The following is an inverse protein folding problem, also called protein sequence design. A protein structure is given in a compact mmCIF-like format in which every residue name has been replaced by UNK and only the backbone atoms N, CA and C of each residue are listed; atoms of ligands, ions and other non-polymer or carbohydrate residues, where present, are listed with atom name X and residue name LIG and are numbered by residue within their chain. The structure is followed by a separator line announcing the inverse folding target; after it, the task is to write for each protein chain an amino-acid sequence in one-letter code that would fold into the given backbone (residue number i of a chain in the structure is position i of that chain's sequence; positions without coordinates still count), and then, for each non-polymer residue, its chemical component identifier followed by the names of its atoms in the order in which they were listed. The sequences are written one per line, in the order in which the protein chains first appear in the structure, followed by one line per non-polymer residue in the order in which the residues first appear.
data_IF_318416365531
#
_entry.id   IF_318416365531
#
_cell.length_a   1.000
_cell.length_b   1.000
_cell.length_c   1.000
_cell.angle_alpha   90.00
_cell.angle_beta   90.00
_cell.angle_gamma   90.00
#
_symmetry.space_group_name_H-M   'P 1'
#
loop_
_entity.id
_entity.type
_entity.pdbx_description
1 polymer ?
#
# COMPACT_ATOMS: atom_id res chain seq x y z
N UNK A 1 -17.95 -12.39 -18.63
CA UNK A 1 -17.18 -11.09 -18.42
C UNK A 1 -16.10 -10.60 -19.37
N UNK A 2 -16.70 -10.04 -20.68
CA UNK A 2 -15.81 -10.02 -21.54
C UNK A 2 -14.79 -8.32 -20.99
N UNK A 3 -14.28 -8.63 -20.29
CA UNK A 3 -13.10 -8.03 -20.11
C UNK A 3 -11.97 -7.13 -21.02
N UNK A 4 -12.13 -5.76 -21.77
CA UNK A 4 -10.69 -5.84 -22.93
C UNK A 4 -9.41 -5.60 -22.63
N UNK A 5 -8.44 -6.43 -23.62
CA UNK A 5 -7.23 -6.47 -23.39
C UNK A 5 -6.22 -5.59 -22.65
N UNK A 6 -7.15 -4.55 -22.37
CA UNK A 6 -6.35 -3.09 -21.80
C UNK A 6 -7.59 -3.18 -20.72
N UNK A 7 -7.35 -3.41 -19.12
CA UNK A 7 -7.66 -3.40 -17.75
C UNK A 7 -8.64 -2.07 -17.53
N UNK A 8 -8.05 -1.03 -18.36
CA UNK A 8 -8.80 0.73 -17.96
C UNK A 8 -10.57 0.95 -17.53
N UNK A 9 -11.20 0.11 -18.34
CA UNK A 9 -12.03 0.25 -17.81
C UNK A 9 -13.00 -1.08 -17.43
N UNK A 10 -12.15 -2.09 -16.65
CA UNK A 10 -12.87 -3.43 -15.85
C UNK A 10 -12.56 -3.20 -14.31
N UNK A 11 -13.72 -3.60 -13.51
CA UNK A 11 -13.81 -2.97 -11.75
C UNK A 11 -14.18 -4.84 -11.61
N UNK A 12 -13.68 -5.19 -10.33
CA UNK A 12 -13.85 -6.47 -9.79
C UNK A 12 -15.22 -5.97 -9.78
N UNK A 13 -15.75 -8.01 -9.59
CA UNK A 13 -16.66 -8.48 -9.46
C UNK A 13 -18.04 -7.84 -8.22
N UNK A 14 -17.04 -7.85 -7.47
CA UNK A 14 -17.64 -7.37 -5.98
C UNK A 14 -16.39 -6.83 -5.46
N UNK A 15 -16.45 -5.80 -4.60
CA UNK A 15 -15.75 -5.37 -3.49
C UNK A 15 -15.78 -5.79 -2.24
N UNK A 16 -14.85 -6.34 -1.61
CA UNK A 16 -14.99 -6.75 0.02
C UNK A 16 -13.98 -5.74 0.83
N UNK A 17 -15.11 -5.00 1.94
CA UNK A 17 -14.01 -4.02 2.92
C UNK A 17 -13.60 -5.73 3.85
N UNK A 18 -12.42 -5.33 3.85
CA UNK A 18 -11.55 -5.90 5.29
C UNK A 18 -11.37 -4.49 5.99
N UNK A 19 -11.25 -4.69 7.59
CA UNK A 19 -11.21 -3.91 8.74
C UNK A 19 -10.28 -3.61 8.90
N UNK A 20 -8.89 -5.03 8.77
CA UNK A 20 -7.54 -5.12 8.94
C UNK A 20 -6.83 -5.33 7.28
N UNK A 21 -5.22 -5.20 7.54
CA UNK A 21 -4.49 -5.54 6.60
C UNK A 21 -4.54 -7.08 6.92
N UNK A 22 -4.69 -7.41 7.70
CA UNK A 22 -4.15 -9.02 8.25
C UNK A 22 -5.27 -10.01 7.73
N UNK A 23 -6.63 -9.52 7.65
CA UNK A 23 -7.74 -9.90 7.44
C UNK A 23 -7.68 -10.20 5.57
N UNK A 24 -7.43 -8.96 5.38
CA UNK A 24 -7.33 -9.11 3.98
C UNK A 24 -6.20 -10.25 3.00
N UNK A 25 -5.11 -10.56 4.09
CA UNK A 25 -3.80 -11.15 3.48
C UNK A 25 -4.87 -12.84 3.51
N UNK A 26 -5.21 -12.83 5.26
CA UNK A 26 -5.84 -14.01 5.29
C UNK A 26 -6.86 -14.68 3.72
N UNK A 27 -7.61 -13.58 3.60
CA UNK A 27 -8.40 -13.82 1.84
C UNK A 27 -8.15 -14.18 0.99
N UNK A 28 -6.96 -13.07 0.72
CA UNK A 28 -5.83 -13.57 -0.38
C UNK A 28 -5.30 -15.12 -0.50
N UNK A 29 -4.90 -15.11 0.88
CA UNK A 29 -4.17 -16.36 0.61
C UNK A 29 -4.85 -17.78 0.40
N UNK A 30 -5.90 -17.52 1.32
CA UNK A 30 -7.16 -18.30 0.83
C UNK A 30 -8.27 -18.39 -0.54
N UNK A 31 -7.25 -17.93 -1.20
CA UNK A 31 -7.79 -17.45 -3.08
C UNK A 31 -9.24 -17.65 -2.94
N UNK A 32 -9.94 -16.20 -2.09
CA UNK A 32 -10.84 -15.65 -2.33
C UNK A 32 -11.07 -14.34 -2.40
N UNK A 33 -9.95 -13.51 -2.48
CA UNK A 33 -9.56 -12.48 -3.19
C UNK A 33 -8.62 -11.46 -3.56
N UNK A 34 -8.27 -10.71 -4.52
CA UNK A 34 -7.38 -9.88 -4.59
C UNK A 34 -7.17 -8.87 -3.72
N UNK A 35 -5.88 -8.10 -3.68
CA UNK A 35 -5.90 -6.81 -3.61
C UNK A 35 -4.81 -6.26 -3.81
N UNK A 36 -4.69 -4.67 -3.46
CA UNK A 36 -3.69 -3.90 -3.80
C UNK A 36 -3.02 -2.98 -2.62
N UNK A 37 -1.29 -3.28 -2.55
CA UNK A 37 -0.85 -2.65 -1.04
C UNK A 37 0.30 -2.32 -1.44
N UNK A 38 0.85 -1.29 -0.92
CA UNK A 38 2.28 -1.27 -0.96
C UNK A 38 3.20 -1.68 -1.16
N UNK A 39 4.42 -2.33 -1.95
CA UNK A 39 5.12 -3.08 -1.85
C UNK A 39 6.13 -3.29 -0.27
N UNK A 40 6.13 -2.33 0.39
CA UNK A 40 6.57 -2.21 1.58
C UNK A 40 5.82 -2.58 2.38
N UNK A 41 4.65 -2.86 2.70
CA UNK A 41 3.68 -3.42 3.38
C UNK A 41 3.66 -4.90 3.55
N UNK A 42 3.41 -5.48 2.06
CA UNK A 42 3.45 -6.70 1.68
C UNK A 42 4.84 -7.10 2.23
N UNK A 43 5.82 -6.80 2.27
CA UNK A 43 7.28 -7.28 2.46
C UNK A 43 7.26 -8.19 3.82
N UNK A 44 6.60 -7.15 5.26
CA UNK A 44 6.44 -7.73 6.30
C UNK A 44 5.45 -8.48 6.57
N UNK A 45 3.93 -7.62 6.17
CA UNK A 45 2.33 -8.41 6.31
C UNK A 45 2.76 -9.83 5.85
N UNK A 46 2.44 -10.04 4.48
CA UNK A 46 2.72 -11.39 4.08
C UNK A 46 3.71 -12.22 4.03
N UNK A 47 5.20 -11.88 5.11
CA UNK A 47 5.99 -12.83 4.88
C UNK A 47 5.58 -14.13 5.17
N UNK A 48 5.97 -15.15 4.52
CA UNK A 48 5.75 -16.74 4.88
C UNK A 48 4.30 -17.24 4.47
N UNK A 49 3.75 -16.38 4.04
CA UNK A 49 1.89 -16.43 3.25
C UNK A 49 2.56 -17.22 1.82
N UNK A 50 1.82 -18.08 1.42
CA UNK A 50 1.20 -18.02 0.38
C UNK A 50 0.98 -17.14 -1.04
N UNK A 51 1.79 -15.93 -0.98
CA UNK A 51 0.82 -14.82 -1.49
C UNK A 51 2.24 -14.16 -3.09
N UNK A 52 1.31 -14.04 -4.20
CA UNK A 52 2.00 -14.08 -5.35
C UNK A 52 1.96 -11.92 -5.00
N UNK A 53 3.20 -11.52 -5.64
CA UNK A 53 3.03 -10.20 -6.01
C UNK A 53 3.28 -10.04 -7.22
N UNK A 54 2.12 -8.53 -7.54
CA UNK A 54 1.89 -8.59 -8.67
C UNK A 54 2.63 -6.65 -9.13
N UNK A 55 3.07 -6.73 -9.77
CA UNK A 55 3.16 -4.86 -10.15
C UNK A 55 1.87 -4.72 -11.40
N UNK A 56 1.66 -3.45 -10.71
CA UNK A 56 0.42 -2.87 -11.43
C UNK A 56 0.95 -2.33 -12.69
N UNK A 57 0.81 -2.55 -13.58
CA UNK A 57 1.52 -1.88 -15.08
C UNK A 57 3.09 -2.41 -15.27
N UNK A 58 3.22 -1.96 -16.55
CA UNK A 58 4.81 -2.86 -16.50
C UNK A 58 5.45 -1.87 -15.75
N UNK A 59 5.39 -0.62 -15.65
CA UNK A 59 6.75 0.19 -14.15
C UNK A 59 6.31 -0.28 -12.91
N UNK A 60 4.79 -0.52 -12.97
CA UNK A 60 4.38 -0.60 -11.48
C UNK A 60 4.20 0.88 -11.25
N UNK A 61 2.87 0.78 -9.82
CA UNK A 61 2.26 2.14 -9.70
C UNK A 61 2.71 2.28 -8.57
N UNK A 62 3.88 3.71 -8.78
CA UNK A 62 4.72 3.96 -7.30
C UNK A 62 3.78 5.17 -6.67
N UNK A 63 3.47 5.15 -5.71
CA UNK A 63 3.10 6.29 -4.48
C UNK A 63 3.79 6.44 -3.43
N UNK A 64 3.93 8.11 -3.14
CA UNK A 64 4.64 8.52 -2.36
C UNK A 64 3.44 8.80 -0.87
N UNK A 65 3.99 8.87 0.52
CA UNK A 65 3.26 8.81 1.47
C UNK A 65 3.88 10.76 1.97
N UNK A 66 3.44 11.85 1.40
CA UNK A 66 3.76 13.04 1.95
C UNK A 66 3.12 13.19 3.81
N UNK A 67 4.14 13.59 4.26
CA UNK A 67 3.81 14.34 5.68
C UNK A 67 3.26 15.73 5.28
N UNK A 68 2.13 15.93 6.04
CA UNK A 68 1.69 17.36 6.19
C UNK A 68 1.91 17.98 7.37
N UNK A 69 1.95 19.21 7.74
CA UNK A 69 2.41 19.61 9.21
C UNK A 69 1.65 20.97 8.58
N UNK A 70 0.45 21.50 9.97
CA UNK A 70 0.33 22.79 10.29
C UNK A 70 1.59 23.91 9.81
N UNK A 71 1.30 25.26 9.59
CA UNK A 71 1.76 26.31 9.37
C UNK A 71 2.13 26.54 10.24
N UNK A 72 2.90 27.00 10.52
CA UNK A 72 4.13 27.44 12.00
C UNK A 72 4.54 26.17 13.11
N UNK A 73 3.96 24.91 12.85
CA UNK A 73 4.46 23.62 13.91
C UNK A 73 5.87 23.44 13.60
N UNK A 74 6.84 23.79 12.15
CA UNK A 74 8.08 23.04 12.20
C UNK A 74 8.99 24.05 13.39
N UNK A 75 8.68 24.47 14.36
CA UNK A 75 9.42 25.71 15.37
C UNK A 75 9.28 24.53 16.61
N UNK A 76 7.90 23.53 16.93
CA UNK A 76 8.21 22.90 17.49
C UNK A 76 8.86 22.07 18.01
N UNK A 77 9.79 21.76 19.13
CA UNK A 77 10.84 20.88 18.98
C UNK A 77 10.84 19.58 18.60
N UNK A 78 9.74 18.55 19.45
CA UNK A 78 9.43 17.47 19.19
C UNK A 78 9.14 17.55 17.26
N UNK A 79 8.89 18.32 17.05
CA UNK A 79 8.61 18.14 15.23
C UNK A 79 9.78 17.96 14.17
N UNK A 80 10.60 19.32 15.24
CA UNK A 80 12.29 19.36 14.85
C UNK A 80 13.12 18.13 14.97
N UNK A 81 12.61 17.71 15.66
CA UNK A 81 13.38 16.20 16.47
C UNK A 81 13.00 15.32 15.61
N UNK A 82 11.99 14.99 15.29
CA UNK A 82 10.74 14.06 14.55
C UNK A 82 11.30 14.42 12.66
N UNK A 83 11.62 15.29 12.17
CA UNK A 83 12.17 15.41 10.36
C UNK A 83 13.59 15.62 10.79
N UNK A 84 14.52 15.63 11.79
CA UNK A 84 15.94 15.02 11.56
C UNK A 84 15.95 13.66 11.36
N UNK A 85 15.39 12.47 12.20
CA UNK A 85 15.11 11.33 12.27
C UNK A 85 14.64 10.85 11.11
N UNK A 86 13.53 11.26 10.14
CA UNK A 86 12.99 11.14 9.03
C UNK A 86 14.21 11.73 7.98
N UNK A 87 15.01 12.25 8.14
CA UNK A 87 16.22 12.90 7.11
C UNK A 87 17.52 12.19 7.24
N UNK A 88 17.02 11.60 8.12
CA UNK A 88 18.55 10.48 8.61
C UNK A 88 18.54 8.83 7.99
N UNK A 89 17.10 8.85 8.09
CA UNK A 89 16.64 7.55 6.78
C UNK A 89 16.75 8.08 5.56
N UNK A 90 17.82 6.62 4.98
CA UNK A 90 17.95 6.93 3.44
C UNK A 90 16.53 5.91 3.07
N UNK A 91 16.12 6.13 1.78
CA UNK A 91 14.62 5.84 1.34
C UNK A 91 14.73 4.22 0.65
#
# INVERSE_FOLDING_TARGET
MNCPPNAAHCRPARHVTAESIDMMLQLVAAGRCITVLPDWLLREAAAGMPIRLLKIGYQGLHKSINLGTHAGESRIEHMAGFFRLVRSVEP
#
